data_IF_803486283769
#
_entry.id   IF_803486283769
#
_cell.length_a   1.000
_cell.length_b   1.000
_cell.length_c   1.000
_cell.angle_alpha   90.00
_cell.angle_beta   90.00
_cell.angle_gamma   90.00
#
_symmetry.space_group_name_H-M   'P 1'
#
loop_
_entity.id
_entity.type
_entity.pdbx_description
1 polymer ?
#
# COMPACT_ATOMS: atom_id res chain seq x y z
N UNK A 1 -31.28 15.54 -15.29
CA UNK A 1 -30.80 15.11 -14.31
C UNK A 1 -30.58 13.67 -14.25
N UNK A 2 -29.14 13.30 -15.24
CA UNK A 2 -29.11 11.69 -15.46
C UNK A 2 -27.91 10.96 -14.50
N UNK A 3 -29.01 10.45 -13.76
CA UNK A 3 -28.66 9.57 -12.71
C UNK A 3 -27.54 8.70 -13.32
N UNK A 4 -26.32 8.94 -13.32
CA UNK A 4 -25.02 7.70 -14.33
C UNK A 4 -24.42 7.13 -13.13
N UNK A 5 -25.18 5.75 -12.11
CA UNK A 5 -24.69 4.77 -11.44
C UNK A 5 -23.33 4.70 -12.05
N UNK A 6 -22.65 4.70 -11.69
CA UNK A 6 -20.93 4.14 -12.58
C UNK A 6 -21.04 2.58 -12.33
N UNK A 7 -21.38 2.26 -13.59
CA UNK A 7 -21.12 0.87 -13.56
C UNK A 7 -19.60 0.31 -12.58
N UNK A 8 -19.68 0.07 -11.78
CA UNK A 8 -18.82 -0.79 -10.64
C UNK A 8 -17.88 -1.95 -11.31
N UNK A 9 -16.56 -1.43 -11.85
CA UNK A 9 -15.58 -2.05 -12.44
C UNK A 9 -16.04 -3.60 -12.43
N UNK A 10 -16.11 -4.57 -13.41
CA UNK A 10 -16.04 -5.82 -12.56
C UNK A 10 -14.99 -6.58 -12.18
N UNK A 11 -13.62 -5.90 -12.00
CA UNK A 11 -12.69 -6.43 -11.38
C UNK A 11 -12.83 -5.91 -9.67
N UNK A 12 -13.76 -5.09 -9.30
CA UNK A 12 -14.01 -4.69 -7.80
C UNK A 12 -14.78 -5.92 -7.90
N UNK A 13 -15.82 -6.24 -8.57
CA UNK A 13 -16.94 -6.63 -8.24
C UNK A 13 -16.49 -8.22 -7.54
N UNK A 14 -15.59 -8.49 -8.57
CA UNK A 14 -14.54 -10.20 -8.25
C UNK A 14 -14.17 -9.84 -6.95
N UNK A 15 -13.59 -8.90 -6.69
CA UNK A 15 -12.58 -8.41 -5.69
C UNK A 15 -13.42 -8.29 -4.11
N UNK A 16 -14.28 -7.77 -4.43
CA UNK A 16 -15.52 -7.55 -3.37
C UNK A 16 -15.92 -9.34 -2.89
N UNK A 17 -16.01 -10.27 -3.57
CA UNK A 17 -16.44 -11.35 -3.07
C UNK A 17 -14.83 -12.47 -1.92
N UNK A 18 -13.98 -11.86 -2.34
CA UNK A 18 -12.30 -12.67 -1.97
C UNK A 18 -11.99 -11.79 -0.40
N UNK A 19 -12.40 -10.32 -0.73
CA UNK A 19 -12.09 -9.40 0.82
C UNK A 19 -13.10 -8.72 1.27
N UNK A 20 -13.44 -8.36 2.56
CA UNK A 20 -14.53 -7.79 3.14
C UNK A 20 -13.95 -6.42 2.99
N UNK A 21 -13.33 -5.87 2.51
CA UNK A 21 -13.38 -4.04 2.16
C UNK A 21 -12.35 -4.22 0.88
N UNK A 22 -12.37 -3.12 -0.29
CA UNK A 22 -11.73 -3.00 -1.11
C UNK A 22 -11.26 -1.59 -1.26
N UNK A 23 -10.17 -1.01 -1.12
CA UNK A 23 -10.26 0.37 -1.03
C UNK A 23 -9.08 1.03 -2.02
N UNK A 24 -9.30 2.21 -2.47
CA UNK A 24 -8.11 2.51 -3.12
C UNK A 24 -6.56 2.57 -3.06
N UNK A 25 -5.06 2.56 -3.29
CA UNK A 25 -4.09 2.71 -2.66
C UNK A 25 -3.95 3.78 -1.94
N UNK A 26 -4.30 4.71 -2.68
CA UNK A 26 -3.95 6.10 -1.73
C UNK A 26 -4.49 6.99 -0.42
N UNK A 27 -6.20 5.97 -0.40
CA UNK A 27 -6.83 6.18 0.77
C UNK A 27 -6.37 5.45 1.86
N UNK A 28 -5.75 3.85 0.97
CA UNK A 28 -4.85 3.21 2.37
C UNK A 28 -3.92 3.69 2.76
N UNK A 29 -2.71 4.18 2.23
CA UNK A 29 -1.69 4.90 2.32
C UNK A 29 -1.88 6.33 3.09
N UNK A 30 -3.13 6.96 3.07
CA UNK A 30 -3.28 7.93 3.83
C UNK A 30 -3.49 7.50 5.14
N UNK A 31 -4.29 6.35 5.64
CA UNK A 31 -4.28 5.72 6.44
C UNK A 31 -3.38 5.40 7.58
N UNK A 32 -2.48 4.68 6.62
CA UNK A 32 -0.91 3.87 7.13
C UNK A 32 0.20 4.57 7.45
N UNK A 33 -0.06 5.35 6.71
CA UNK A 33 1.28 6.67 6.95
C UNK A 33 0.93 8.10 8.00
N UNK A 34 1.55 7.81 8.87
CA UNK A 34 1.09 8.98 9.82
C UNK A 34 2.46 10.20 9.87
N UNK A 35 2.12 10.93 9.59
CA UNK A 35 2.65 12.16 10.08
C UNK A 35 3.60 12.22 10.87
N UNK A 36 5.09 12.73 11.05
CA UNK A 36 5.78 12.97 12.29
C UNK A 36 5.52 14.07 13.27
N UNK A 37 4.89 12.96 14.77
CA UNK A 37 4.45 13.94 15.71
C UNK A 37 6.07 14.94 15.72
N UNK A 38 5.40 16.20 15.96
CA UNK A 38 6.58 17.16 16.30
C UNK A 38 7.18 16.64 17.15
N UNK A 39 8.08 16.46 17.62
CA UNK A 39 9.06 16.94 18.89
C UNK A 39 9.35 18.58 18.69
N UNK A 40 8.58 19.38 18.91
CA UNK A 40 8.79 20.45 18.96
C UNK A 40 7.69 21.30 19.05
N UNK A 41 7.47 22.12 19.96
CA UNK A 41 6.24 23.47 19.62
C UNK A 41 6.39 24.48 18.33
N UNK A 42 5.76 23.78 17.29
CA UNK A 42 5.78 24.66 16.20
C UNK A 42 4.11 24.12 15.65
N UNK A 43 3.04 24.25 15.61
CA UNK A 43 2.13 24.21 14.96
C UNK A 43 2.27 24.26 13.41
N UNK A 44 2.29 22.63 12.51
CA UNK A 44 1.34 22.75 11.48
C UNK A 44 1.30 21.51 11.41
N UNK A 45 -0.27 20.88 11.69
CA UNK A 45 -0.06 19.46 10.85
C UNK A 45 0.45 19.33 9.70
N UNK A 46 1.41 18.73 9.46
CA UNK A 46 2.17 18.02 7.98
C UNK A 46 0.74 17.13 7.49
N UNK A 47 0.37 17.45 6.86
CA UNK A 47 -0.34 16.42 5.90
C UNK A 47 0.46 15.76 4.81
N UNK A 48 0.75 14.36 5.03
CA UNK A 48 1.33 13.28 4.43
C UNK A 48 0.60 13.65 2.87
N UNK A 49 1.40 14.68 2.34
CA UNK A 49 1.45 14.68 0.48
C UNK A 49 1.56 13.46 -0.08
N UNK A 50 0.52 12.82 -0.19
CA UNK A 50 1.34 11.71 -1.27
C UNK A 50 1.21 12.05 -2.68
N UNK A 51 0.80 13.09 -3.19
CA UNK A 51 0.78 13.69 -4.40
C UNK A 51 1.17 15.17 -4.81
N UNK A 52 2.40 15.16 -5.49
CA UNK A 52 2.98 16.71 -5.23
C UNK A 52 2.86 16.70 -6.78
N UNK A 53 2.86 18.87 -7.15
CA UNK A 53 3.08 19.21 -8.57
C UNK A 53 4.18 18.22 -8.77
N UNK A 54 4.09 18.05 -10.17
CA UNK A 54 4.99 17.55 -10.70
C UNK A 54 5.41 16.19 -10.83
N UNK A 55 4.83 15.32 -9.90
CA UNK A 55 4.72 14.04 -9.93
C UNK A 55 4.67 13.31 -11.29
N UNK A 56 5.28 12.27 -11.58
CA UNK A 56 5.61 11.75 -12.72
C UNK A 56 3.90 11.17 -12.95
N UNK A 57 3.01 10.84 -14.28
CA UNK A 57 1.95 10.47 -14.77
C UNK A 57 1.45 8.57 -14.51
N UNK A 58 2.80 8.07 -14.96
CA UNK A 58 2.89 6.87 -13.75
C UNK A 58 2.72 6.61 -12.73
N UNK A 59 2.98 7.46 -11.58
CA UNK A 59 3.09 7.42 -10.50
C UNK A 59 1.76 8.01 -10.04
N UNK A 60 0.66 8.88 -10.37
CA UNK A 60 -0.04 9.31 -10.43
C UNK A 60 -0.97 8.40 -10.50
N UNK A 61 -0.79 7.79 -11.64
CA UNK A 61 -1.67 6.66 -11.97
C UNK A 61 -1.65 5.23 -11.19
N UNK A 62 -0.86 4.91 -10.83
CA UNK A 62 -0.64 3.75 -9.75
C UNK A 62 -1.22 4.44 -8.59
N UNK A 63 -1.51 5.67 -8.33
CA UNK A 63 -1.82 5.36 -6.60
C UNK A 63 -3.42 5.81 -6.62
N UNK A 64 -4.15 5.83 -7.80
CA UNK A 64 -5.12 6.72 -8.12
C UNK A 64 -5.86 5.68 -8.61
N UNK A 65 -5.47 4.58 -9.56
CA UNK A 65 -5.62 3.56 -10.10
C UNK A 65 -5.55 1.84 -9.53
N UNK A 66 -5.02 2.13 -8.67
CA UNK A 66 -4.54 0.79 -7.81
C UNK A 66 -5.43 0.19 -6.78
N UNK A 67 -5.93 -0.49 -6.51
CA UNK A 67 -6.77 -0.72 -5.25
C UNK A 67 -6.37 -2.18 -4.01
N UNK A 68 -6.53 -1.80 -2.59
CA UNK A 68 -6.06 -2.78 -1.82
C UNK A 68 -6.86 -3.52 -1.10
N UNK A 69 -6.64 -4.68 -1.45
CA UNK A 69 -8.07 -5.65 -0.49
C UNK A 69 -7.91 -5.92 0.93
N UNK A 70 -8.73 -6.29 1.99
CA UNK A 70 -8.41 -5.92 3.01
C UNK A 70 -9.33 -7.08 3.56
N UNK A 71 -9.11 -7.90 4.71
CA UNK A 71 -9.78 -8.98 5.22
C UNK A 71 -9.80 -8.67 6.51
N UNK A 72 -11.61 -8.63 7.36
CA UNK A 72 -12.04 -7.78 8.70
C UNK A 72 -11.18 -8.53 9.89
N UNK A 73 -10.32 -9.72 9.36
CA UNK A 73 -9.78 -10.31 10.95
C UNK A 73 -8.40 -10.15 10.66
N UNK A 74 -8.52 -8.87 10.83
CA UNK A 74 -6.44 -8.73 11.28
C UNK A 74 -6.79 -9.06 12.75
N UNK A 75 -6.19 -10.04 13.01
CA UNK A 75 -6.14 -10.04 15.03
C UNK A 75 -5.28 -8.78 15.45
N UNK A 76 -5.07 -7.87 14.75
CA UNK A 76 -3.71 -6.31 14.74
C UNK A 76 -4.27 -5.51 14.40
N UNK A 77 -4.03 -4.25 14.99
CA UNK A 77 -4.78 -3.50 14.38
C UNK A 77 -4.01 -2.58 13.08
N UNK A 78 -4.24 -2.36 12.17
CA UNK A 78 -3.70 -1.88 11.08
C UNK A 78 -2.51 -1.07 11.26
N UNK A 79 -1.50 -1.27 10.72
CA UNK A 79 -0.33 -0.99 11.03
C UNK A 79 0.12 0.23 10.35
N UNK A 80 0.85 1.16 11.88
CA UNK A 80 0.79 2.96 11.59
C UNK A 80 2.48 2.89 11.26
N UNK A 81 2.81 3.91 10.06
CA UNK A 81 4.59 3.96 10.34
C UNK A 81 4.42 5.50 9.93
N UNK A 82 5.56 5.35 10.77
CA UNK A 82 6.23 6.97 10.56
C UNK A 82 7.69 7.44 9.18
N UNK A 83 7.20 8.32 8.81
CA UNK A 83 8.53 8.54 7.96
C UNK A 83 10.29 8.47 8.54
N UNK A 84 11.18 7.79 8.31
CA UNK A 84 12.23 7.92 8.96
C UNK A 84 13.45 8.25 7.52
N UNK A 85 14.40 8.94 7.87
CA UNK A 85 15.02 9.51 7.50
C UNK A 85 15.93 8.12 6.06
N UNK A 86 16.54 8.31 5.06
CA UNK A 86 16.96 6.81 4.56
C UNK A 86 18.31 6.23 5.24
N UNK A 87 18.50 5.36 5.73
CA UNK A 87 19.26 4.67 6.31
C UNK A 87 20.42 3.86 5.75
N UNK A 88 19.68 3.65 4.22
CA UNK A 88 20.08 2.46 3.20
C UNK A 88 19.14 3.26 1.33
N UNK A 89 19.99 2.81 0.55
CA UNK A 89 19.36 2.97 -0.78
C UNK A 89 18.07 2.15 -0.81
N UNK A 90 17.10 2.66 -1.59
CA UNK A 90 15.83 2.08 -1.85
C UNK A 90 16.13 0.84 -2.36
N UNK A 91 17.20 0.73 -3.35
CA UNK A 91 17.29 -1.06 -4.04
C UNK A 91 17.24 -1.57 -2.90
N UNK A 92 18.10 -1.79 -1.62
CA UNK A 92 18.59 -2.60 -0.88
C UNK A 92 17.49 -3.02 0.19
N UNK A 93 16.51 -1.90 0.12
CA UNK A 93 14.99 -1.62 1.53
C UNK A 93 14.20 -2.83 -0.01
N UNK A 94 13.75 -2.50 -1.21
CA UNK A 94 13.26 -3.46 -1.79
C UNK A 94 13.53 -4.75 -1.78
N UNK A 95 14.78 -5.57 -2.36
CA UNK A 95 15.49 -6.54 -1.91
C UNK A 95 15.70 -7.24 -0.79
N UNK A 96 15.36 -6.58 0.31
CA UNK A 96 15.07 -7.37 1.70
C UNK A 96 13.85 -7.20 1.87
N UNK A 97 12.82 -6.67 1.29
CA UNK A 97 11.20 -6.57 1.87
C UNK A 97 10.78 -7.95 1.10
N UNK A 98 11.63 -8.15 -0.58
CA UNK A 98 11.08 -9.42 -0.72
C UNK A 98 12.16 -10.70 -0.30
N UNK A 99 13.22 -10.58 0.19
CA UNK A 99 13.89 -11.65 1.21
C UNK A 99 12.96 -12.04 2.07
N UNK A 100 12.38 -10.73 2.95
CA UNK A 100 11.63 -11.19 4.09
C UNK A 100 10.05 -12.11 3.32
N UNK A 101 9.59 -11.88 2.07
CA UNK A 101 7.82 -12.28 2.01
C UNK A 101 8.39 -14.09 1.53
N UNK A 102 10.11 -14.04 0.97
CA UNK A 102 10.26 -15.62 0.76
C UNK A 102 10.54 -16.53 2.08
N UNK A 103 11.32 -16.01 3.48
CA UNK A 103 11.56 -16.12 4.26
C UNK A 103 10.53 -16.85 5.00
N UNK A 104 9.08 -15.91 5.14
CA UNK A 104 7.96 -16.30 5.77
C UNK A 104 7.47 -17.94 5.20
N UNK A 105 7.72 -18.14 3.80
CA UNK A 105 6.90 -19.17 3.20
C UNK A 105 7.47 -20.03 3.01
N UNK A 106 7.17 -21.38 4.36
CA UNK A 106 8.04 -22.33 4.18
C UNK A 106 8.24 -23.39 3.11
N UNK A 107 6.89 -23.40 2.22
CA UNK A 107 6.70 -24.54 1.07
C UNK A 107 6.40 -23.82 -0.14
N UNK A 108 5.42 -23.19 -0.53
CA UNK A 108 5.34 -22.21 -1.83
C UNK A 108 4.93 -21.00 -1.20
N UNK A 109 5.79 -19.70 -2.42
CA UNK A 109 5.36 -18.26 -2.36
C UNK A 109 3.28 -18.78 -2.43
N UNK A 110 3.15 -18.54 -1.28
CA UNK A 110 1.36 -17.91 -1.24
C UNK A 110 1.40 -16.60 -2.00
N UNK A 111 2.11 -15.73 -2.02
CA UNK A 111 2.59 -14.43 -2.45
C UNK A 111 2.45 -14.56 -3.84
N UNK A 112 1.69 -13.82 -4.53
CA UNK A 112 1.85 -13.41 -6.52
C UNK A 112 2.95 -12.17 -6.34
N UNK A 113 3.24 -11.39 -5.52
CA UNK A 113 4.65 -10.88 -5.84
C UNK A 113 6.39 -11.12 -5.83
N UNK A 114 5.63 -13.01 -5.37
CA UNK A 114 7.40 -13.81 -5.23
C UNK A 114 6.89 -15.07 -6.25
N UNK A 115 5.59 -14.83 -7.04
CA UNK A 115 5.73 -15.74 -8.15
C UNK A 115 6.69 -15.68 -9.61
N UNK A 116 7.39 -16.20 -9.18
CA UNK A 116 8.45 -16.12 -10.55
C UNK A 116 10.00 -16.21 -9.87
N UNK A 117 10.01 -16.11 -8.90
CA UNK A 117 11.80 -16.07 -7.82
C UNK A 117 11.80 -17.74 -7.25
N UNK A 118 12.36 -18.24 -7.72
CA UNK A 118 13.40 -19.11 -7.24
C UNK A 118 13.92 -19.29 -6.31
N UNK A 119 13.73 -20.23 -4.63
CA UNK A 119 14.58 -20.03 -3.77
C UNK A 119 16.29 -20.75 -4.59
N UNK A 120 17.15 -19.94 -4.86
CA UNK A 120 18.73 -20.51 -4.89
C UNK A 120 19.10 -21.26 -3.81
N UNK A 121 19.08 -22.61 -3.60
CA UNK A 121 19.54 -23.60 -2.27
C UNK A 121 21.26 -23.40 -2.82
#
# INVERSE_FOLDING_TARGET
>A
MSSQAARRSLTLTVLDVYFDEVVFLRSYLTEILISPLPEGPTDENVDIVLLQEGDSEEYIELLTTSVVGLKSNPVEPLPRFAPVPPLMYMRDVIQKAHEMLFLGSRAWPNNIIASGYQRVS
#
